data_IF_371858996300
#
_entry.id   IF_371858996300
#
_cell.length_a   1.000
_cell.length_b   1.000
_cell.length_c   1.000
_cell.angle_alpha   90.00
_cell.angle_beta   90.00
_cell.angle_gamma   90.00
#
_symmetry.space_group_name_H-M   'P 1'
#
loop_
_entity.id
_entity.type
_entity.pdbx_description
1 polymer ?
#
# COMPACT_ATOMS: atom_id res chain seq x y z
N UNK A 1 17.99 25.79 57.53
CA UNK A 1 19.55 26.19 55.88
C UNK A 1 19.11 24.54 55.27
N UNK A 2 18.11 23.95 54.73
CA UNK A 2 17.91 22.73 53.75
C UNK A 2 17.33 22.92 52.54
N UNK A 3 17.19 24.16 52.45
CA UNK A 3 16.32 24.56 50.88
C UNK A 3 17.12 24.33 49.36
N UNK A 4 18.88 24.78 49.46
CA UNK A 4 19.62 24.84 48.06
C UNK A 4 19.97 23.54 47.65
N UNK A 5 20.04 22.36 47.88
CA UNK A 5 20.70 21.36 47.06
C UNK A 5 19.80 20.76 45.97
N UNK A 6 18.52 21.09 46.44
CA UNK A 6 17.64 20.03 45.94
C UNK A 6 17.50 20.27 44.50
N UNK A 7 17.78 21.53 44.09
CA UNK A 7 17.71 22.18 42.50
C UNK A 7 18.66 21.64 41.77
N UNK A 8 20.28 21.11 42.57
CA UNK A 8 21.16 20.99 41.78
C UNK A 8 20.83 19.35 41.08
N UNK A 9 20.00 18.36 42.22
CA UNK A 9 20.45 16.76 42.24
C UNK A 9 19.42 16.63 41.01
N UNK A 10 17.82 17.52 40.79
CA UNK A 10 17.18 17.31 39.79
C UNK A 10 18.25 17.68 38.38
N UNK A 11 18.96 18.02 37.97
CA UNK A 11 20.09 18.61 36.88
C UNK A 11 20.74 17.45 36.80
N UNK A 12 21.62 16.73 37.76
CA UNK A 12 22.41 15.53 37.39
C UNK A 12 21.56 14.27 37.30
N UNK A 13 20.44 14.59 37.59
CA UNK A 13 19.45 13.51 37.23
C UNK A 13 18.72 13.63 35.77
N UNK A 14 18.96 14.47 34.97
CA UNK A 14 18.59 15.00 33.84
C UNK A 14 19.80 14.77 32.65
N UNK A 15 21.01 14.94 33.10
CA UNK A 15 22.39 14.69 32.16
C UNK A 15 22.62 13.47 31.67
N UNK A 16 22.00 12.48 31.74
CA UNK A 16 22.31 11.18 30.97
C UNK A 16 21.35 11.22 29.64
N UNK A 17 20.15 11.53 29.90
CA UNK A 17 19.28 11.86 28.94
C UNK A 17 19.81 13.23 27.80
N UNK A 18 20.83 13.92 27.58
CA UNK A 18 21.58 14.40 26.97
C UNK A 18 22.97 13.63 26.20
N UNK A 19 23.16 12.33 26.48
CA UNK A 19 24.45 11.66 26.41
C UNK A 19 23.95 10.74 25.80
N UNK A 20 22.83 10.50 24.92
CA UNK A 20 22.82 9.24 23.70
C UNK A 20 23.49 9.74 22.85
N UNK A 21 24.86 8.97 22.24
CA UNK A 21 25.49 9.38 21.72
C UNK A 21 24.59 9.68 20.46
N UNK A 22 25.01 10.78 19.88
CA UNK A 22 24.84 10.79 17.96
C UNK A 22 25.43 9.30 17.63
N UNK A 23 24.73 8.52 17.94
CA UNK A 23 24.61 7.33 17.15
C UNK A 23 24.53 7.73 15.72
N UNK A 24 25.83 7.41 14.59
CA UNK A 24 25.32 8.15 13.41
C UNK A 24 24.05 7.72 13.01
N UNK A 25 22.99 8.90 13.01
CA UNK A 25 22.00 8.70 11.60
C UNK A 25 23.07 8.58 10.86
N UNK A 26 23.22 7.34 10.59
CA UNK A 26 23.74 7.17 9.51
C UNK A 26 22.40 7.38 8.63
N UNK A 27 22.40 8.58 7.41
CA UNK A 27 21.49 8.35 6.58
C UNK A 27 20.90 7.26 6.54
N UNK A 28 20.34 6.68 6.91
CA UNK A 28 18.92 5.63 6.40
C UNK A 28 18.97 5.81 4.77
N UNK A 29 20.04 5.35 4.22
CA UNK A 29 20.67 5.56 2.70
C UNK A 29 19.45 5.50 1.87
N UNK A 30 19.19 6.57 1.47
CA UNK A 30 17.89 6.99 0.38
C UNK A 30 17.71 5.69 -0.19
N UNK A 31 16.31 5.39 0.52
CA UNK A 31 15.96 4.14 -0.61
C UNK A 31 15.44 4.58 -1.72
N UNK A 32 16.50 4.04 -2.52
CA UNK A 32 16.36 5.18 -3.87
C UNK A 32 15.11 4.17 -4.82
N UNK A 33 14.08 4.03 -4.24
CA UNK A 33 12.52 3.75 -5.12
C UNK A 33 12.38 4.43 -6.67
N UNK A 34 13.40 5.17 -6.52
CA UNK A 34 12.75 6.26 -7.75
C UNK A 34 13.79 5.73 -8.86
N UNK A 35 13.32 5.62 -10.25
CA UNK A 35 13.74 5.12 -11.63
C UNK A 35 14.57 6.28 -11.50
N UNK A 36 16.23 6.07 -11.77
CA UNK A 36 17.38 6.28 -12.40
C UNK A 36 17.57 6.66 -13.43
N UNK A 37 16.97 5.79 -14.29
CA UNK A 37 16.72 5.50 -15.75
C UNK A 37 15.41 5.25 -16.22
N UNK A 38 15.27 5.37 -17.62
CA UNK A 38 14.36 5.53 -18.22
C UNK A 38 13.67 4.12 -18.04
N UNK A 39 14.60 3.24 -18.80
CA UNK A 39 14.60 1.66 -18.97
C UNK A 39 13.99 1.15 -17.43
N UNK A 40 14.35 1.63 -16.41
CA UNK A 40 14.18 1.27 -14.76
C UNK A 40 12.70 1.63 -14.57
N UNK A 41 12.41 2.76 -15.10
CA UNK A 41 10.81 3.00 -14.80
C UNK A 41 9.88 2.31 -15.46
N UNK A 42 10.39 2.23 -17.40
CA UNK A 42 9.51 0.86 -17.82
C UNK A 42 9.45 -0.11 -17.10
N UNK A 43 10.28 -1.01 -16.79
CA UNK A 43 10.27 -1.88 -15.80
C UNK A 43 9.32 -2.22 -14.97
N UNK A 44 8.97 -1.33 -14.45
CA UNK A 44 8.34 -0.72 -13.06
C UNK A 44 7.00 -0.52 -13.31
N UNK A 45 6.57 0.13 -14.14
CA UNK A 45 5.50 0.03 -14.78
C UNK A 45 4.90 -1.32 -15.50
N UNK A 46 5.49 -1.82 -15.76
CA UNK A 46 5.41 -2.97 -16.33
C UNK A 46 5.09 -4.23 -15.30
N UNK A 47 5.46 -4.38 -14.14
CA UNK A 47 6.08 -5.10 -13.34
C UNK A 47 4.52 -4.53 -12.44
N UNK A 48 4.27 -3.74 -12.19
CA UNK A 48 3.24 -3.23 -11.54
C UNK A 48 1.96 -3.05 -12.23
N UNK A 49 1.81 -2.85 -13.23
CA UNK A 49 0.59 -3.12 -14.15
C UNK A 49 0.23 -4.86 -14.26
N UNK A 50 1.29 -5.45 -14.22
CA UNK A 50 0.94 -7.24 -14.01
C UNK A 50 0.56 -7.41 -12.73
N UNK A 51 0.73 -7.15 -11.69
CA UNK A 51 0.71 -7.21 -10.24
C UNK A 51 -0.88 -7.10 -10.39
N UNK A 52 -1.14 -5.82 -10.59
CA UNK A 52 -2.25 -4.91 -10.62
C UNK A 52 -3.58 -5.53 -11.70
N UNK A 53 -3.17 -6.02 -12.42
CA UNK A 53 -3.93 -7.05 -13.57
C UNK A 53 -4.59 -8.57 -12.67
N UNK A 54 -3.24 -8.85 -12.31
CA UNK A 54 -3.29 -10.69 -11.59
C UNK A 54 -4.39 -10.23 -10.28
N UNK A 55 -3.93 -9.42 -9.68
CA UNK A 55 -5.08 -8.74 -8.71
C UNK A 55 -6.45 -8.43 -8.78
N UNK A 56 -6.91 -7.92 -10.06
CA UNK A 56 -7.85 -7.32 -10.52
C UNK A 56 -8.77 -8.87 -10.65
N UNK A 57 -8.36 -9.82 -11.84
CA UNK A 57 -8.47 -11.29 -11.98
C UNK A 57 -8.97 -11.67 -10.63
N UNK A 58 -8.06 -12.10 -9.75
CA UNK A 58 -8.52 -12.43 -8.28
C UNK A 58 -9.45 -12.12 -7.75
N UNK A 59 -9.63 -11.05 -7.69
CA UNK A 59 -11.01 -10.28 -7.32
C UNK A 59 -12.04 -10.58 -8.30
N UNK A 60 -12.30 -10.46 -9.25
CA UNK A 60 -13.14 -10.41 -9.81
C UNK A 60 -13.34 -12.17 -9.64
N UNK A 61 -12.54 -13.23 -10.21
CA UNK A 61 -13.28 -14.41 -9.72
C UNK A 61 -13.35 -14.93 -8.14
N UNK A 62 -13.16 -14.32 -7.50
CA UNK A 62 -13.65 -14.57 -6.25
C UNK A 62 -15.03 -13.89 -6.17
N UNK A 63 -15.22 -12.69 -6.61
CA UNK A 63 -16.94 -11.94 -6.64
C UNK A 63 -17.41 -12.95 -7.68
N UNK A 64 -17.51 -13.20 -8.39
CA UNK A 64 -18.02 -14.44 -9.23
C UNK A 64 -18.39 -16.18 -8.78
N UNK A 65 -17.38 -16.39 -7.85
CA UNK A 65 -17.91 -17.57 -6.76
C UNK A 65 -18.65 -17.04 -5.87
N UNK A 66 -18.63 -16.01 -4.99
CA UNK A 66 -19.43 -15.30 -3.98
C UNK A 66 -21.00 -14.85 -5.10
N UNK A 67 -21.08 -14.61 -5.93
CA UNK A 67 -21.99 -14.72 -6.52
C UNK A 67 -22.87 -16.19 -7.73
N UNK A 68 -23.69 -16.94 -6.53
CA UNK A 68 -24.52 -17.78 -7.60
C UNK A 68 -25.18 -17.76 -8.37
N UNK A 69 -24.74 -16.84 -9.83
CA UNK A 69 -25.41 -17.26 -10.30
C UNK A 69 -24.04 -16.95 -11.91
N UNK A 70 -24.71 -17.64 -12.83
CA UNK A 70 -23.54 -18.09 -13.82
C UNK A 70 -23.27 -16.42 -15.02
N UNK A 71 -22.78 -15.25 -14.35
CA UNK A 71 -22.52 -14.41 -15.39
C UNK A 71 -22.11 -14.24 -16.51
N UNK A 72 -21.13 -15.33 -16.59
CA UNK A 72 -20.20 -15.59 -17.65
C UNK A 72 -21.50 -16.26 -19.12
N UNK A 73 -22.09 -17.55 -18.62
CA UNK A 73 -23.33 -17.73 -19.16
C UNK A 73 -24.32 -16.82 -19.15
N UNK A 74 -24.21 -15.64 -19.19
CA UNK A 74 -25.59 -15.09 -18.98
C UNK A 74 -24.94 -13.95 -20.33
N UNK A 75 -23.87 -13.86 -20.44
CA UNK A 75 -23.05 -12.82 -20.98
C UNK A 75 -23.03 -13.61 -22.58
N UNK A 76 -22.31 -14.83 -22.54
CA UNK A 76 -21.88 -15.25 -23.85
C UNK A 76 -23.21 -16.13 -24.27
N UNK A 77 -23.98 -16.81 -23.64
CA UNK A 77 -25.20 -17.77 -24.19
C UNK A 77 -26.36 -16.75 -24.34
N UNK A 78 -26.67 -15.69 -22.79
CA UNK A 78 -28.18 -15.26 -23.28
C UNK A 78 -28.07 -13.81 -23.98
N UNK A 79 -26.92 -13.15 -24.10
CA UNK A 79 -26.13 -12.01 -24.11
C UNK A 79 -26.90 -11.43 -23.67
N UNK A 80 -27.31 -11.36 -22.45
CA UNK A 80 -27.52 -10.19 -21.18
C UNK A 80 -27.10 -9.44 -20.98
N UNK A 81 -26.83 -7.85 -21.37
CA UNK A 81 -26.65 -6.77 -21.18
C UNK A 81 -26.46 -6.44 -19.61
N UNK A 82 -27.66 -6.44 -19.19
CA UNK A 82 -27.55 -6.29 -17.47
C UNK A 82 -26.42 -7.04 -16.81
N UNK A 83 -26.44 -8.39 -16.98
CA UNK A 83 -24.86 -9.27 -16.29
C UNK A 83 -23.65 -8.57 -16.83
N UNK A 84 -23.52 -8.23 -18.34
CA UNK A 84 -22.20 -7.42 -18.61
C UNK A 84 -22.02 -6.11 -17.85
N UNK A 85 -23.12 -5.04 -17.58
CA UNK A 85 -22.98 -3.92 -16.93
C UNK A 85 -22.42 -4.37 -15.50
N UNK A 86 -23.16 -5.33 -14.87
CA UNK A 86 -22.85 -5.56 -13.57
C UNK A 86 -21.66 -6.29 -13.60
N UNK A 87 -20.93 -7.08 -14.23
CA UNK A 87 -19.57 -7.12 -14.41
C UNK A 87 -18.73 -6.49 -14.76
N UNK A 88 -19.25 -5.43 -15.54
CA UNK A 88 -17.85 -4.39 -15.90
C UNK A 88 -18.02 -3.55 -14.31
N UNK A 89 -18.75 -2.98 -14.07
CA UNK A 89 -18.96 -2.64 -12.28
C UNK A 89 -18.36 -3.11 -11.44
N UNK A 90 -18.41 -4.42 -11.17
CA UNK A 90 -17.45 -5.22 -9.97
C UNK A 90 -16.12 -5.19 -10.30
N UNK A 91 -15.86 -5.31 -12.06
CA UNK A 91 -14.49 -5.03 -12.10
C UNK A 91 -13.86 -3.83 -11.85
N UNK A 92 -14.42 -2.88 -11.91
CA UNK A 92 -14.21 -1.45 -11.66
C UNK A 92 -14.37 -1.17 -10.52
N UNK A 93 -15.04 -2.15 -9.46
CA UNK A 93 -15.10 -1.59 -8.10
C UNK A 93 -13.47 -2.31 -7.79
N UNK A 94 -13.27 -3.34 -7.83
CA UNK A 94 -11.98 -4.27 -7.78
C UNK A 94 -10.91 -3.46 -8.03
N UNK A 95 -10.77 -3.06 -9.13
CA UNK A 95 -9.62 -1.74 -9.88
C UNK A 95 -9.29 -0.79 -8.84
N UNK A 96 -10.52 0.27 -8.34
CA UNK A 96 -10.27 1.21 -7.60
C UNK A 96 -10.03 0.91 -6.04
N UNK A 97 -10.12 -0.51 -5.69
CA UNK A 97 -9.74 -1.01 -4.43
C UNK A 97 -8.17 -1.38 -4.56
N UNK A 98 -7.51 -2.00 -5.80
CA UNK A 98 -6.22 -2.18 -5.76
C UNK A 98 -5.70 -1.31 -5.67
N UNK A 99 -6.47 -0.20 -6.65
CA UNK A 99 -5.30 1.47 -6.98
C UNK A 99 -5.31 1.84 -5.38
N UNK A 100 -6.42 1.90 -4.47
CA UNK A 100 -6.16 2.61 -3.11
C UNK A 100 -5.18 2.18 -2.44
N UNK A 101 -5.03 0.43 -2.68
CA UNK A 101 -3.98 -0.34 -1.76
C UNK A 101 -2.50 -0.09 -1.96
N UNK A 102 -2.60 0.63 -3.63
CA UNK A 102 -1.07 0.77 -3.93
C UNK A 102 -0.73 2.22 -3.44
N UNK A 103 -1.70 2.73 -3.51
CA UNK A 103 -1.27 4.53 -3.11
C UNK A 103 -1.34 4.53 -1.43
N UNK A 104 -1.94 4.15 -0.86
CA UNK A 104 -2.01 3.73 0.52
C UNK A 104 -0.67 3.36 1.24
#
# INVERSE_FOLDING_TARGET
MKSSVFPLLRRAALAPLLFVPARAAEPAAPADWHAQSLGQALLYVVLFSFVGIAAAIVGYKLFDKCTPGDLHGEIFDKKNSAAAIVAGAVILGVCLIVAAAIVG
#
